data_IF_942092670281
#
_entry.id   IF_942092670281
#
_cell.length_a   1.000
_cell.length_b   1.000
_cell.length_c   1.000
_cell.angle_alpha   90.00
_cell.angle_beta   90.00
_cell.angle_gamma   90.00
#
_symmetry.space_group_name_H-M   'P 1'
#
loop_
_entity.id
_entity.type
_entity.pdbx_description
1 polymer ?
#
# COMPACT_ATOMS: atom_id res chain seq x y z
N UNK A 1 12.00 2.86 11.57
CA UNK A 1 11.80 3.63 10.22
C UNK A 1 10.79 3.90 10.48
N UNK A 2 10.42 4.21 8.91
CA UNK A 2 9.18 4.23 8.11
C UNK A 2 8.95 3.06 7.21
N UNK A 3 8.00 2.29 7.19
CA UNK A 3 7.77 1.52 6.56
C UNK A 3 6.21 1.40 5.92
N UNK A 4 6.84 1.18 4.02
CA UNK A 4 5.53 1.11 3.48
C UNK A 4 4.90 -0.35 3.23
N UNK A 5 3.34 -0.70 3.67
CA UNK A 5 2.75 -1.65 3.83
C UNK A 5 2.21 -1.97 2.83
N UNK A 6 2.78 -2.58 1.72
CA UNK A 6 1.97 -2.70 0.35
C UNK A 6 1.07 -4.03 -0.25
N UNK A 7 0.29 -4.17 -0.43
CA UNK A 7 -0.86 -5.38 -0.93
C UNK A 7 -1.71 -4.62 -1.40
N UNK A 8 -2.21 -5.90 -2.19
CA UNK A 8 -3.15 -5.60 -3.15
C UNK A 8 -4.65 -4.77 -2.71
N UNK A 9 -5.33 -3.97 -3.32
CA UNK A 9 -6.57 -3.42 -2.89
C UNK A 9 -7.43 -3.49 -4.01
N UNK A 10 -7.26 -3.09 -4.97
CA UNK A 10 -8.62 -3.82 -6.21
C UNK A 10 -8.00 -5.26 -7.17
N UNK A 11 -6.78 -5.44 -6.81
CA UNK A 11 -6.06 -6.73 -7.13
C UNK A 11 -6.91 -8.04 -7.09
N UNK A 12 -7.40 -8.64 -7.76
CA UNK A 12 -8.25 -9.73 -7.34
C UNK A 12 -9.74 -9.52 -6.79
N UNK A 13 -9.81 -8.23 -6.64
CA UNK A 13 -11.08 -7.82 -6.13
C UNK A 13 -12.10 -7.61 -7.08
N UNK A 14 -13.21 -8.48 -6.45
CA UNK A 14 -14.84 -8.07 -7.40
C UNK A 14 -15.63 -7.18 -6.83
N UNK A 15 -15.63 -6.99 -5.98
CA UNK A 15 -16.42 -6.36 -4.60
C UNK A 15 -16.22 -5.28 -4.13
N UNK A 16 -16.92 -4.55 -3.33
CA UNK A 16 -16.60 -3.57 -1.89
C UNK A 16 -16.02 -4.16 -1.06
N UNK A 17 -16.81 -5.15 -0.62
CA UNK A 17 -16.30 -6.40 0.24
C UNK A 17 -14.91 -6.74 -0.13
N UNK A 18 -14.32 -7.37 -1.08
CA UNK A 18 -13.13 -8.08 -1.62
C UNK A 18 -12.29 -6.39 -0.88
N UNK A 19 -12.71 -5.34 -2.03
CA UNK A 19 -11.66 -4.40 -1.64
C UNK A 19 -11.49 -3.93 -0.33
N UNK A 20 -12.37 -4.00 0.90
CA UNK A 20 -12.31 -3.82 2.46
C UNK A 20 -11.58 -4.66 2.56
N UNK A 21 -11.79 -5.57 2.21
CA UNK A 21 -10.83 -7.08 3.03
C UNK A 21 -9.30 -6.92 2.16
N UNK A 22 -9.53 -6.53 1.29
CA UNK A 22 -8.01 -6.45 1.21
C UNK A 22 -7.37 -5.20 2.20
N UNK A 23 -7.94 -4.01 2.44
CA UNK A 23 -7.77 -2.96 3.12
C UNK A 23 -7.43 -3.91 4.77
N UNK A 24 -8.17 -4.36 4.98
CA UNK A 24 -8.12 -4.86 6.54
C UNK A 24 -6.70 -5.99 6.41
N UNK A 25 -6.71 -6.22 5.62
CA UNK A 25 -5.09 -7.35 5.81
C UNK A 25 -3.78 -6.08 5.91
N UNK A 26 -4.27 -5.06 5.01
CA UNK A 26 -3.04 -4.11 5.25
C UNK A 26 -2.63 -3.21 6.61
N UNK A 27 -3.84 -2.86 7.06
CA UNK A 27 -4.12 -1.97 8.46
C UNK A 27 -3.44 -3.07 9.52
N UNK A 28 -4.32 -4.36 9.24
CA UNK A 28 -3.48 -5.67 10.53
C UNK A 28 -2.02 -5.67 10.44
N UNK A 29 -1.74 -5.68 9.34
CA UNK A 29 0.10 -6.16 8.89
C UNK A 29 0.82 -4.41 9.46
N UNK A 30 0.34 -3.15 9.19
CA UNK A 30 0.25 -2.19 10.08
C UNK A 30 0.39 -2.09 11.47
N UNK A 31 -0.53 -2.37 11.69
CA UNK A 31 -0.39 -2.43 12.99
C UNK A 31 0.56 -3.34 14.16
N UNK A 32 1.05 -4.67 13.31
CA UNK A 32 2.33 -5.26 14.06
C UNK A 32 3.34 -4.73 13.40
N UNK A 33 3.49 -3.97 12.34
CA UNK A 33 4.66 -2.65 12.08
C UNK A 33 5.02 -1.77 13.08
N UNK A 34 3.74 -1.00 13.89
CA UNK A 34 3.72 -0.07 14.53
C UNK A 34 4.37 -1.11 15.75
N UNK A 35 3.89 -2.08 16.51
CA UNK A 35 3.72 -3.07 17.27
C UNK A 35 5.34 -2.95 17.61
N UNK A 36 6.50 -3.25 16.51
CA UNK A 36 7.63 -3.19 16.38
C UNK A 36 8.47 -1.98 16.50
N UNK A 37 8.10 -0.71 16.87
CA UNK A 37 8.20 0.53 17.10
C UNK A 37 8.54 1.28 15.98
N UNK A 38 8.28 0.82 14.78
CA UNK A 38 8.12 1.23 13.26
C UNK A 38 6.78 2.16 13.12
N UNK A 39 6.99 2.66 12.09
CA UNK A 39 5.53 3.87 11.42
C UNK A 39 5.21 3.12 10.14
N UNK A 40 4.31 2.95 10.34
CA UNK A 40 3.77 2.13 9.02
C UNK A 40 3.17 3.27 8.16
N UNK A 41 3.66 3.29 6.72
CA UNK A 41 2.65 4.13 5.55
C UNK A 41 2.04 2.94 4.90
N UNK A 42 0.56 3.14 4.54
CA UNK A 42 -0.29 2.42 3.35
C UNK A 42 -0.66 3.61 2.23
N UNK A 43 -0.40 3.83 1.65
CA UNK A 43 -0.47 4.55 0.01
C UNK A 43 -2.05 4.15 0.27
N UNK A 44 -2.83 3.24 -0.13
CA UNK A 44 -3.96 3.46 -0.29
C UNK A 44 -4.93 4.22 1.14
N UNK A 45 -4.72 3.71 1.89
CA UNK A 45 -5.51 5.07 3.08
C UNK A 45 -5.03 6.25 2.84
N UNK A 46 -3.94 7.04 2.54
CA UNK A 46 -3.80 8.23 1.83
C UNK A 46 -4.66 8.59 1.01
N UNK A 47 -4.68 7.86 -0.42
CA UNK A 47 -5.32 8.29 -1.54
C UNK A 47 -6.81 8.23 -1.71
N UNK A 48 -7.23 7.08 -0.65
CA UNK A 48 -8.51 6.76 -1.13
C UNK A 48 -9.60 8.21 -0.64
N UNK A 49 -8.96 8.65 0.96
CA UNK A 49 -9.96 10.41 1.11
C UNK A 49 -10.10 11.52 -0.24
N UNK A 50 -8.94 11.41 -1.03
CA UNK A 50 -8.40 12.14 -1.79
C UNK A 50 -9.67 11.81 -2.99
N UNK A 51 -9.13 10.51 -3.37
CA UNK A 51 -10.17 9.81 -4.56
C UNK A 51 -11.67 10.42 -4.13
N UNK A 52 -12.25 10.60 -3.08
CA UNK A 52 -13.59 10.18 -2.49
C UNK A 52 -14.12 11.68 -2.74
N UNK A 53 -13.05 12.91 -2.56
CA UNK A 53 -13.08 14.15 -3.04
C UNK A 53 -13.66 14.20 -4.61
N UNK A 54 -12.89 13.55 -5.20
CA UNK A 54 -13.20 14.36 -6.96
C UNK A 54 -14.23 13.11 -7.95
N UNK A 55 -14.11 11.93 -7.01
CA UNK A 55 -14.98 10.64 -7.63
C UNK A 55 -14.42 9.43 -8.07
N UNK A 56 -15.23 8.48 -8.20
CA UNK A 56 -14.36 7.28 -8.78
C UNK A 56 -13.41 7.01 -9.83
N UNK A 57 -13.81 8.19 -10.33
CA UNK A 57 -12.74 8.08 -11.83
C UNK A 57 -11.87 8.43 -11.80
N UNK A 58 -11.55 9.10 -10.77
CA UNK A 58 -10.25 9.90 -10.45
C UNK A 58 -8.98 8.78 -10.48
N UNK A 59 -9.57 7.72 -9.61
CA UNK A 59 -8.60 6.28 -9.04
C UNK A 59 -7.43 6.54 -9.69
N UNK A 60 -7.73 5.86 -11.21
CA UNK A 60 -5.92 6.17 -11.51
C UNK A 60 -4.93 7.07 -11.78
N UNK A 61 -5.65 8.49 -11.70
CA UNK A 61 -5.07 9.84 -11.79
C UNK A 61 -4.45 9.74 -10.25
N UNK A 62 -5.11 9.53 -9.00
CA UNK A 62 -4.26 9.90 -7.61
C UNK A 62 -4.21 8.45 -6.82
N UNK A 63 -4.23 7.48 -6.62
CA UNK A 63 -3.40 6.37 -6.24
C UNK A 63 -1.96 6.46 -6.28
N UNK A 64 -2.07 6.01 -7.55
CA UNK A 64 -0.69 5.83 -7.81
C UNK A 64 0.79 6.91 -7.82
N UNK A 65 0.33 7.92 -8.12
CA UNK A 65 1.28 8.95 -7.76
C UNK A 65 1.15 9.68 -6.47
N UNK A 66 0.46 9.30 -5.43
CA UNK A 66 0.12 9.33 -3.57
C UNK A 66 1.03 8.42 -3.32
N UNK A 67 0.92 7.45 -3.51
CA UNK A 67 0.95 6.06 -3.21
C UNK A 67 3.11 6.10 -3.23
N UNK A 68 3.21 6.27 -4.86
CA UNK A 68 4.74 6.04 -5.36
C UNK A 68 5.29 7.51 -4.27
N UNK A 69 4.85 8.64 -4.20
CA UNK A 69 5.54 9.52 -3.70
C UNK A 69 6.13 9.45 -1.80
N UNK A 70 5.24 8.44 -1.59
CA UNK A 70 5.17 8.08 -0.18
C UNK A 70 6.12 6.94 -0.32
N UNK A 71 6.29 6.16 -1.08
CA UNK A 71 6.82 4.91 -0.93
C UNK A 71 8.62 5.84 -1.34
N UNK A 72 8.69 6.71 -1.80
CA UNK A 72 10.17 7.57 -2.00
C UNK A 72 10.22 8.11 -0.65
N UNK A 73 9.79 8.20 0.00
CA UNK A 73 9.82 8.92 2.21
C UNK A 73 9.96 7.95 3.08
N UNK A 74 9.70 6.91 2.64
CA UNK A 74 9.66 5.60 3.34
C UNK A 74 11.02 5.05 3.63
N UNK A 75 11.59 4.60 4.61
CA UNK A 75 12.82 3.53 4.63
C UNK A 75 12.95 1.99 4.09
N UNK A 76 11.38 1.56 4.17
CA UNK A 76 11.64 -0.17 3.75
C UNK A 76 10.06 -0.25 3.40
N UNK A 77 9.95 -1.30 2.94
CA UNK A 77 8.88 -1.69 2.13
C UNK A 77 8.59 -3.15 2.57
N UNK A 78 7.06 -3.34 3.33
CA UNK A 78 7.04 -4.88 3.58
C UNK A 78 5.51 -5.34 2.27
N UNK A 79 5.53 -5.87 1.62
CA UNK A 79 4.80 -6.30 0.62
C UNK A 79 3.77 -7.98 1.57
N UNK A 80 2.85 -7.55 0.89
CA UNK A 80 1.79 -8.90 1.43
C UNK A 80 0.77 -9.29 0.56
N UNK A 81 0.30 -10.18 0.67
CA UNK A 81 -1.03 -10.74 -0.33
C UNK A 81 -0.47 -11.13 -1.55
N UNK A 82 -1.48 -11.39 -2.48
CA UNK A 82 -1.20 -11.72 -3.47
C UNK A 82 -1.35 -10.48 -4.80
N UNK A 83 -1.40 -11.69 -5.80
CA UNK A 83 -0.90 -10.55 -6.95
C UNK A 83 -1.31 -9.15 -7.06
N UNK A 84 -1.04 -8.02 -7.35
CA UNK A 84 -1.43 -6.59 -7.79
C UNK A 84 -0.44 -5.86 -7.99
N UNK A 85 -0.81 -5.39 -9.80
CA UNK A 85 0.26 -4.53 -10.31
C UNK A 85 0.98 -2.82 -9.59
N UNK A 86 -0.02 -2.43 -8.59
CA UNK A 86 0.15 -1.31 -7.88
C UNK A 86 0.97 -1.80 -6.92
N UNK A 87 0.84 -2.82 -6.18
CA UNK A 87 1.74 -3.04 -4.58
C UNK A 87 3.19 -3.28 -5.60
N UNK A 88 3.28 -4.41 -7.10
CA UNK A 88 4.45 -4.31 -7.52
C UNK A 88 5.46 -3.19 -8.01
N UNK A 89 4.72 -2.63 -8.69
CA UNK A 89 4.68 -0.83 -9.24
C UNK A 89 6.03 -0.37 -7.65
N UNK A 90 4.81 -0.19 -6.41
CA UNK A 90 5.66 0.12 -5.05
C UNK A 90 6.65 -0.26 -4.85
N UNK A 91 7.25 -1.63 -5.05
CA UNK A 91 7.91 -2.52 -4.32
C UNK A 91 9.23 -1.99 -5.62
N UNK A 92 9.04 -2.18 -6.89
CA UNK A 92 10.15 -1.56 -7.85
C UNK A 92 10.51 -0.08 -7.46
N UNK A 93 10.18 0.67 -6.88
CA UNK A 93 10.59 1.65 -6.41
C UNK A 93 11.56 1.76 -5.20
N UNK A 94 11.07 0.69 -4.19
CA UNK A 94 11.78 0.55 -3.21
C UNK A 94 12.99 -0.28 -3.52
N UNK A 95 13.08 -1.14 -4.38
CA UNK A 95 14.40 -1.83 -5.30
C UNK A 95 15.01 -0.74 -6.28
N UNK A 96 14.51 0.10 -7.23
CA UNK A 96 15.21 1.22 -7.16
C UNK A 96 16.48 1.76 -6.83
N UNK A 97 15.59 2.08 -5.66
CA UNK A 97 16.69 3.21 -4.37
C UNK A 97 17.75 2.38 -3.69
N UNK A 98 17.22 1.02 -3.94
CA UNK A 98 18.60 -0.05 -2.69
C UNK A 98 17.72 -0.15 -1.51
N UNK A 99 16.36 -0.32 -1.17
CA UNK A 99 15.94 0.13 0.48
C UNK A 99 15.29 -1.54 0.60
N UNK A 100 15.32 -1.47 1.60
CA UNK A 100 14.98 -3.08 2.15
C UNK A 100 13.38 -3.65 1.80
N UNK A 101 13.37 -4.48 1.30
CA UNK A 101 12.06 -4.91 0.93
C UNK A 101 11.94 -6.56 1.73
N UNK A 102 10.88 -6.82 2.33
CA UNK A 102 10.24 -7.41 3.07
C UNK A 102 9.32 -8.04 2.72
N UNK A 103 8.59 -9.71 3.14
CA UNK A 103 7.65 -10.28 2.53
C UNK A 103 6.81 -11.22 3.42
N UNK A 104 5.42 -11.00 3.37
CA UNK A 104 4.85 -11.44 4.15
C UNK A 104 3.35 -11.91 4.11
N UNK A 105 3.06 -13.69 4.21
CA UNK A 105 1.85 -14.05 3.77
C UNK A 105 0.56 -13.68 4.54
N UNK A 106 -0.47 -13.06 3.96
CA UNK A 106 -1.51 -12.99 5.04
C UNK A 106 -2.97 -13.31 4.61
#
# INVERSE_FOLDING_TARGET
>A
MWIMVSGPYRGGARTEADRQANLDAMNRAAYEVFAKGHVPVIGVNMALPIIQVRGPEAYDEIMMPVSLALADRCDACLRIGGASKGADDEVERFKAAGKQIGRAHV
#
